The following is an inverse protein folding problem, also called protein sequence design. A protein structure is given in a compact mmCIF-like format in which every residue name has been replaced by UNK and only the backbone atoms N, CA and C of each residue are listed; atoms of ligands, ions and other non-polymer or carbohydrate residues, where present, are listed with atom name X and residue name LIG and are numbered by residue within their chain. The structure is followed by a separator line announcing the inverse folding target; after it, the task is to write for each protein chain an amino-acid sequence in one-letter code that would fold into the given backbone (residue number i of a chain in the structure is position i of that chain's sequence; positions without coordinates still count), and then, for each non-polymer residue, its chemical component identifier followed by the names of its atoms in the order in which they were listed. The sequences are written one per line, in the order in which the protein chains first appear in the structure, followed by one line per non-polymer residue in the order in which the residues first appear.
data_IF_214892382390
#
_entry.id   IF_214892382390
#
_cell.length_a   1.000
_cell.length_b   1.000
_cell.length_c   1.000
_cell.angle_alpha   90.00
_cell.angle_beta   90.00
_cell.angle_gamma   90.00
#
_symmetry.space_group_name_H-M   'P 1'
#
loop_
_entity.id
_entity.type
_entity.pdbx_description
1 polymer ?
#
# COMPACT_ATOMS: atom_id res chain seq x y z
N UNK A 1 -34.22 -8.77 37.17
CA UNK A 1 -33.17 -9.21 37.93
C UNK A 1 -32.46 -9.24 37.03
N UNK A 2 -31.18 -8.87 36.69
CA UNK A 2 -30.41 -7.00 36.89
C UNK A 2 -29.32 -8.23 36.71
N UNK A 3 -27.85 -7.56 36.27
CA UNK A 3 -26.94 -6.53 36.33
C UNK A 3 -26.88 -5.57 35.31
N UNK A 4 -26.26 -4.76 35.46
CA UNK A 4 -25.93 -3.78 35.05
C UNK A 4 -24.72 -2.99 35.30
N UNK A 5 -23.65 -2.38 34.44
CA UNK A 5 -22.92 -1.39 35.02
C UNK A 5 -21.47 -2.26 35.57
N UNK A 6 -20.61 -2.14 34.84
CA UNK A 6 -19.03 -1.23 35.80
C UNK A 6 -18.33 -0.48 34.65
N UNK A 7 -18.52 0.75 35.09
CA UNK A 7 -17.91 1.70 34.17
C UNK A 7 -16.44 1.87 33.56
N UNK A 8 -15.66 2.19 32.71
CA UNK A 8 -14.67 3.01 32.70
C UNK A 8 -13.39 3.26 33.70
N UNK A 9 -12.61 2.64 32.88
CA UNK A 9 -10.81 3.27 32.82
C UNK A 9 -10.47 4.33 31.77
N UNK A 10 -10.40 5.15 32.30
CA UNK A 10 -9.53 6.05 31.37
C UNK A 10 -8.77 6.19 31.69
N UNK A 11 -7.18 6.33 30.82
CA UNK A 11 -5.80 7.17 30.73
C UNK A 11 -5.03 6.02 29.80
N UNK A 12 -4.07 6.47 29.55
CA UNK A 12 -3.88 7.87 28.67
C UNK A 12 -3.78 7.68 27.58
N UNK A 13 -3.63 9.02 26.58
CA UNK A 13 -2.97 9.29 25.25
C UNK A 13 -1.92 9.32 25.16
N UNK A 14 -1.81 8.56 23.86
CA UNK A 14 -0.47 9.69 22.79
C UNK A 14 0.62 8.27 21.99
N UNK A 15 0.25 6.95 21.89
CA UNK A 15 1.23 5.99 20.80
C UNK A 15 -0.02 6.07 19.65
N UNK A 16 0.79 6.05 18.56
CA UNK A 16 -0.25 5.73 17.29
C UNK A 16 -0.33 4.10 17.48
N UNK A 17 -1.26 3.59 17.69
CA UNK A 17 -2.03 1.93 17.09
C UNK A 17 -1.71 1.99 16.16
N UNK A 18 -0.76 1.81 15.08
CA UNK A 18 -0.64 1.38 13.89
C UNK A 18 -0.96 -0.30 13.35
N UNK A 19 -0.88 -0.86 15.00
CA UNK A 19 -0.93 -2.05 14.63
C UNK A 19 -2.16 -3.03 14.71
N UNK A 20 -3.49 -1.95 15.05
CA UNK A 20 -4.53 -2.70 16.01
C UNK A 20 -5.59 -2.13 14.20
N UNK A 21 -5.12 -1.15 13.81
CA UNK A 21 -6.39 -0.86 12.59
C UNK A 21 -6.69 -2.09 11.63
N UNK A 22 -5.38 -2.39 11.26
CA UNK A 22 -5.09 -3.11 10.37
C UNK A 22 -5.73 -4.97 10.81
N UNK A 23 -6.02 -5.25 11.77
CA UNK A 23 -6.25 -6.51 12.68
C UNK A 23 -8.09 -6.76 12.96
N UNK A 24 -8.77 -5.98 12.32
CA UNK A 24 -10.62 -5.71 12.47
C UNK A 24 -11.01 -5.62 11.53
N UNK A 25 -10.40 -5.75 10.60
CA UNK A 25 -11.71 -5.47 9.00
C UNK A 25 -11.61 -6.74 8.30
N UNK A 26 -13.33 -7.14 8.02
CA UNK A 26 -13.21 -8.06 7.73
C UNK A 26 -12.85 -8.29 6.03
N UNK A 27 -11.95 -9.71 6.13
CA UNK A 27 -11.50 -9.50 4.68
C UNK A 27 -12.65 -9.32 3.18
N UNK A 28 -13.18 -8.18 3.04
CA UNK A 28 -14.06 -8.11 1.53
C UNK A 28 -14.80 -6.93 1.31
N UNK A 29 -14.33 -6.00 2.15
CA UNK A 29 -14.68 -4.52 1.62
C UNK A 29 -14.12 -3.31 1.82
N UNK A 30 -12.81 -3.28 1.48
CA UNK A 30 -11.84 -2.23 0.99
C UNK A 30 -12.16 -1.59 -0.26
N UNK A 31 -12.91 -0.51 -0.57
CA UNK A 31 -12.79 -0.27 -2.10
C UNK A 31 -11.59 0.21 -2.50
N UNK A 32 -11.31 -0.51 -4.39
CA UNK A 32 -10.40 -0.43 -5.09
C UNK A 32 -9.19 1.03 -5.02
N UNK A 33 -10.20 1.80 -4.71
CA UNK A 33 -9.66 3.17 -3.95
C UNK A 33 -8.94 3.72 -2.56
N UNK A 34 -9.33 2.62 -1.70
CA UNK A 34 -9.08 2.67 -0.20
C UNK A 34 -7.69 2.00 -0.30
N UNK A 35 -7.47 0.93 -0.76
CA UNK A 35 -6.35 -0.49 -0.77
C UNK A 35 -5.57 0.43 -2.07
N UNK A 36 -5.51 1.02 -2.70
CA UNK A 36 -5.11 2.12 -3.55
C UNK A 36 -4.41 2.95 -2.47
N UNK A 37 -4.70 3.86 -1.86
CA UNK A 37 -4.25 4.85 -1.37
C UNK A 37 -3.25 4.53 0.29
N UNK A 38 -3.73 3.56 0.84
CA UNK A 38 -3.05 2.75 1.38
C UNK A 38 -1.95 2.11 0.96
N UNK A 39 -1.82 1.24 0.01
CA UNK A 39 -0.55 0.79 -0.36
C UNK A 39 0.64 1.59 -0.97
N UNK A 40 -0.15 2.65 -1.12
CA UNK A 40 0.50 4.23 -1.37
C UNK A 40 1.50 4.38 -0.12
N UNK A 41 0.25 4.67 1.03
CA UNK A 41 1.19 5.44 2.54
C UNK A 41 2.03 4.25 2.53
N UNK A 42 1.61 2.96 3.18
CA UNK A 42 2.67 1.51 3.05
C UNK A 42 3.53 1.93 2.45
N UNK A 43 4.25 2.03 1.27
CA UNK A 43 5.23 2.52 0.48
C UNK A 43 6.27 3.37 1.04
N UNK A 44 5.15 4.84 0.85
CA UNK A 44 5.68 6.12 1.58
C UNK A 44 7.07 5.45 2.72
N UNK A 45 6.34 4.78 3.90
CA UNK A 45 6.33 4.55 5.12
C UNK A 45 8.31 3.16 4.61
N UNK A 46 7.52 2.48 3.54
CA UNK A 46 8.70 1.62 3.41
C UNK A 46 10.10 2.61 2.40
N UNK A 47 9.66 3.75 1.49
CA UNK A 47 10.67 4.35 1.43
C UNK A 47 11.61 5.35 1.81
N UNK A 48 10.97 5.19 3.28
CA UNK A 48 11.28 6.19 4.13
C UNK A 48 12.42 5.34 5.10
N UNK A 49 11.93 4.08 5.24
CA UNK A 49 13.43 3.20 5.77
C UNK A 49 14.19 2.42 5.13
N UNK A 50 14.46 3.28 3.36
CA UNK A 50 15.25 2.58 2.90
C UNK A 50 16.15 4.06 2.79
N UNK A 51 15.79 5.24 3.53
CA UNK A 51 16.50 6.11 3.59
C UNK A 51 16.21 7.32 1.78
N UNK A 52 14.93 6.95 1.34
CA UNK A 52 15.00 7.62 0.20
C UNK A 52 13.82 8.90 0.45
N UNK A 53 14.71 10.15 -0.66
CA UNK A 53 13.46 10.98 -0.81
C UNK A 53 12.59 11.27 -2.03
N UNK A 54 11.37 11.99 -1.43
CA UNK A 54 10.61 12.20 -2.76
C UNK A 54 10.84 12.09 -3.99
N UNK A 55 12.15 12.76 -4.25
CA UNK A 55 12.94 13.29 -5.61
C UNK A 55 13.27 11.58 -6.34
N UNK A 56 13.57 10.76 -5.24
CA UNK A 56 13.91 9.43 -5.83
C UNK A 56 12.59 8.52 -6.42
N UNK A 57 11.55 9.08 -5.60
CA UNK A 57 10.15 8.60 -5.64
C UNK A 57 9.65 9.01 -6.98
N UNK A 58 10.02 9.98 -8.15
CA UNK A 58 9.88 10.21 -9.17
C UNK A 58 9.38 9.50 -10.17
N UNK A 59 8.51 8.11 -10.32
CA UNK A 59 8.44 7.07 -11.34
C UNK A 59 7.24 7.24 -12.45
N UNK A 60 6.03 7.90 -11.99
CA UNK A 60 5.35 8.18 -11.99
C UNK A 60 4.06 9.33 -12.24
N UNK A 61 3.75 9.68 -13.40
CA UNK A 61 3.36 11.18 -13.07
C UNK A 61 2.32 11.04 -11.71
N UNK A 62 2.88 11.92 -10.95
CA UNK A 62 1.87 12.34 -9.76
C UNK A 62 0.15 12.48 -10.02
N UNK A 63 -0.50 13.28 -11.07
CA UNK A 63 -1.79 13.15 -11.46
C UNK A 63 -2.13 11.71 -11.84
N UNK A 64 -1.57 10.90 -12.46
CA UNK A 64 -1.81 9.70 -12.86
C UNK A 64 -2.11 8.55 -11.97
N UNK A 65 -1.28 8.92 -11.11
CA UNK A 65 -1.62 8.10 -9.67
C UNK A 65 -2.88 8.33 -9.10
N UNK A 66 -3.46 9.57 -8.74
CA UNK A 66 -4.30 9.89 -8.31
C UNK A 66 -5.76 9.42 -8.84
N UNK A 67 -5.49 9.54 -10.64
CA UNK A 67 -6.47 9.62 -11.38
C UNK A 67 -6.86 7.92 -11.67
N UNK A 68 -5.82 6.90 -11.32
CA UNK A 68 -6.37 5.68 -11.12
C UNK A 68 -7.48 4.90 -11.02
N UNK A 69 -7.58 5.02 -10.33
CA UNK A 69 -9.06 4.43 -9.52
C UNK A 69 -10.00 4.58 -10.18
N UNK A 70 -10.42 5.86 -10.50
CA UNK A 70 -11.53 5.96 -11.27
C UNK A 70 -11.31 5.46 -12.83
N UNK A 71 -10.17 6.45 -13.56
CA UNK A 71 -9.78 5.34 -14.56
C UNK A 71 -9.93 3.74 -15.02
N UNK A 72 -9.93 3.25 -13.96
CA UNK A 72 -9.56 1.35 -13.89
C UNK A 72 -11.08 1.33 -13.77
N UNK A 73 -12.32 1.50 -13.11
CA UNK A 73 -13.10 1.59 -12.92
C UNK A 73 -14.29 1.70 -14.26
N UNK A 74 -14.00 3.05 -14.98
CA UNK A 74 -14.28 3.20 -16.41
C UNK A 74 -13.97 2.38 -16.96
N UNK A 75 -12.68 1.90 -17.40
CA UNK A 75 -11.89 0.85 -18.03
C UNK A 75 -12.67 -0.80 -17.52
N UNK A 76 -12.91 -1.03 -16.83
CA UNK A 76 -14.05 -1.91 -16.77
C UNK A 76 -13.87 -3.22 -16.91
N UNK A 77 -14.46 -4.66 -16.77
CA UNK A 77 -13.83 -5.74 -17.61
C UNK A 77 -12.84 -6.38 -16.86
N UNK A 78 -12.07 -7.03 -17.93
CA UNK A 78 -10.66 -7.45 -17.25
C UNK A 78 -9.59 -6.68 -16.53
N UNK A 79 -9.45 -5.69 -17.19
CA UNK A 79 -8.65 -4.65 -16.47
C UNK A 79 -8.72 -4.10 -15.51
N UNK A 80 -10.16 -4.23 -15.18
CA UNK A 80 -10.73 -4.20 -13.62
C UNK A 80 -9.84 -5.20 -12.92
N UNK A 81 -11.09 -6.63 -12.92
CA UNK A 81 -10.68 -7.56 -12.91
C UNK A 81 -9.02 -7.81 -12.29
N UNK A 82 -8.45 -7.68 -13.38
CA UNK A 82 -6.42 -7.87 -12.83
C UNK A 82 -5.78 -6.70 -12.60
N UNK A 83 -6.98 -5.03 -12.29
CA UNK A 83 -6.70 -4.26 -10.79
C UNK A 83 -6.67 -4.85 -9.90
N UNK A 84 -7.80 -5.57 -9.74
CA UNK A 84 -8.24 -5.83 -8.07
C UNK A 84 -7.68 -7.37 -7.56
N UNK A 85 -7.05 -8.02 -8.59
CA UNK A 85 -6.01 -9.07 -8.21
C UNK A 85 -4.73 -8.36 -7.67
N UNK A 86 -3.84 -7.58 -8.76
CA UNK A 86 -2.56 -6.79 -9.01
C UNK A 86 -2.63 -6.06 -7.04
N UNK A 87 -4.29 -5.65 -6.81
CA UNK A 87 -3.85 -5.08 -5.54
C UNK A 87 -3.74 -5.88 -4.53
N UNK A 88 -4.78 -7.20 -4.11
CA UNK A 88 -4.38 -7.95 -3.50
C UNK A 88 -3.49 -8.25 -3.12
N UNK A 89 -2.99 -8.93 -4.26
CA UNK A 89 -1.44 -9.28 -4.34
C UNK A 89 -0.65 -8.22 -3.63
N UNK A 90 -0.27 -7.41 -3.65
CA UNK A 90 0.71 -6.33 -3.80
C UNK A 90 0.56 -5.95 -2.33
N UNK A 91 -0.67 -5.56 -1.86
CA UNK A 91 -1.47 -5.92 -0.26
C UNK A 91 -0.40 -6.85 0.76
N UNK A 92 -0.46 -8.25 -0.02
CA UNK A 92 0.18 -9.27 0.71
C UNK A 92 1.63 -9.62 0.83
N UNK A 93 2.38 -8.45 -0.29
CA UNK A 93 3.61 -8.17 0.02
C UNK A 93 3.85 -7.14 0.31
N UNK A 94 3.21 -6.23 0.75
CA UNK A 94 3.43 -5.00 1.49
C UNK A 94 3.12 -5.58 2.98
N UNK A 95 2.61 -6.32 3.19
CA UNK A 95 2.22 -6.58 4.67
C UNK A 95 2.94 -7.29 5.03
N UNK A 96 3.12 -8.53 4.36
CA UNK A 96 4.28 -9.42 4.80
C UNK A 96 5.97 -8.30 4.87
N UNK A 97 6.43 -8.51 3.79
CA UNK A 97 7.55 -7.14 3.97
C UNK A 97 8.07 -6.17 4.84
N UNK A 98 6.96 -5.17 5.20
CA UNK A 98 6.80 -4.41 6.16
C UNK A 98 7.10 -4.99 7.58
N UNK A 99 6.39 -5.85 7.81
CA UNK A 99 6.35 -7.37 8.81
C UNK A 99 7.56 -7.34 9.26
N UNK A 100 8.70 -7.75 8.13
CA UNK A 100 9.95 -8.41 8.04
C UNK A 100 10.97 -7.39 8.48
N UNK A 101 10.74 -6.02 7.64
CA UNK A 101 11.45 -4.87 7.72
C UNK A 101 11.31 -4.39 9.66
N UNK A 102 10.13 -4.38 10.02
CA UNK A 102 10.27 -3.77 11.71
C UNK A 102 10.88 -4.92 12.53
N UNK A 103 10.68 -6.24 12.11
CA UNK A 103 10.98 -7.55 12.10
C UNK A 103 13.20 -7.43 12.92
N UNK A 104 13.18 -6.77 11.84
CA UNK A 104 14.68 -6.53 11.13
C UNK A 104 15.17 -5.21 12.49
N UNK A 105 14.68 -4.15 12.35
CA UNK A 105 14.73 -3.12 12.73
C UNK A 105 14.79 -3.27 14.67
N UNK A 106 13.63 -4.35 14.79
CA UNK A 106 13.47 -4.42 16.46
C UNK A 106 15.06 -5.37 17.05
N UNK A 107 15.99 -5.99 15.76
CA UNK A 107 16.70 -6.52 16.59
C UNK A 107 18.23 -5.54 16.21
N UNK A 108 17.90 -4.34 15.94
CA UNK A 108 19.01 -3.61 15.80
C UNK A 108 19.63 -3.35 14.67
N UNK A 109 18.85 -4.10 13.40
CA UNK A 109 19.59 -4.57 12.55
C UNK A 109 18.87 -2.90 11.49
N UNK A 110 20.58 -2.73 10.58
CA UNK A 110 19.38 -1.73 9.67
C UNK A 110 18.89 -2.66 8.53
N UNK A 111 17.26 -2.07 8.22
CA UNK A 111 16.51 -2.94 7.05
C UNK A 111 17.01 -2.19 5.57
N UNK A 112 17.76 -1.01 5.20
CA UNK A 112 17.14 -0.13 4.55
C UNK A 112 17.92 -0.61 3.05
N UNK A 113 18.67 -1.42 2.90
CA UNK A 113 18.35 -2.14 1.36
C UNK A 113 17.29 -3.41 1.09
N UNK A 114 16.81 -4.19 2.34
CA UNK A 114 15.67 -4.82 2.12
C UNK A 114 14.31 -3.72 1.73
N UNK A 115 14.41 -2.25 2.69
CA UNK A 115 13.07 -1.93 2.28
C UNK A 115 13.68 -1.24 1.09
N UNK A 116 14.56 -0.83 0.32
CA UNK A 116 15.11 -0.12 -1.14
C UNK A 116 14.41 -1.44 -2.00
N UNK A 117 14.38 -2.68 -1.99
CA UNK A 117 13.91 -3.32 -2.88
C UNK A 117 12.54 -3.54 -2.77
N UNK A 118 12.22 -3.55 -1.59
CA UNK A 118 10.35 -3.74 -1.48
C UNK A 118 10.01 -2.48 -2.13
N UNK A 119 10.85 -1.24 -1.68
CA UNK A 119 10.16 -0.22 -2.36
C UNK A 119 10.37 -0.21 -4.42
N UNK A 120 11.32 -0.81 -4.41
CA UNK A 120 11.37 -1.10 -5.89
C UNK A 120 10.46 -1.77 -6.97
N UNK A 121 10.13 -3.10 -6.31
CA UNK A 121 8.77 -3.99 -6.11
C UNK A 121 7.52 -3.29 -6.29
N UNK A 122 7.22 -2.59 -5.26
CA UNK A 122 5.97 -1.20 -5.21
C UNK A 122 6.09 -0.31 -5.97
N UNK A 123 7.30 0.02 -6.70
CA UNK A 123 6.91 0.86 -8.14
C UNK A 123 7.02 -0.18 -9.46
N UNK A 124 7.47 -0.85 -9.53
CA UNK A 124 7.65 -1.84 -10.56
C UNK A 124 5.74 -2.27 -11.00
N UNK A 125 5.17 -3.02 -9.43
CA UNK A 125 3.86 -3.11 -9.63
C UNK A 125 2.76 -2.04 -9.86
N UNK A 126 3.25 -1.10 -9.71
CA UNK A 126 2.17 0.26 -9.33
C UNK A 126 2.30 0.61 -11.22
N UNK A 127 3.26 0.86 -11.75
CA UNK A 127 4.20 0.92 -13.28
C UNK A 127 3.02 -0.33 -14.03
N UNK A 128 3.12 -1.29 -13.60
CA UNK A 128 1.95 -2.71 -14.61
C UNK A 128 0.96 -2.09 -14.26
N UNK A 129 0.24 -1.83 -13.10
CA UNK A 129 -1.19 -1.16 -13.16
C UNK A 129 -1.99 0.20 -13.53
N UNK A 130 -1.02 0.96 -13.61
CA UNK A 130 -1.28 2.09 -14.62
C UNK A 130 -1.25 2.17 -15.98
N UNK A 131 -0.04 0.69 -16.58
CA UNK A 131 -0.08 0.58 -18.03
C UNK A 131 -1.52 -0.04 -18.11
N UNK A 132 -2.40 -0.46 -17.27
CA UNK A 132 -3.81 -1.16 -17.45
C UNK A 132 -5.07 -0.27 -18.20
N UNK A 133 -4.44 1.41 -17.84
CA UNK A 133 -5.12 2.52 -17.73
C UNK A 133 -4.73 3.62 -19.18
N UNK A 134 -3.43 3.42 -19.00
CA UNK A 134 -2.67 4.16 -20.20
C UNK A 134 -1.70 3.37 -20.93
N UNK A 135 -1.76 2.22 -21.61
CA UNK A 135 -1.23 1.56 -22.40
C UNK A 135 -0.19 2.43 -23.10
N UNK A 136 1.40 2.53 -22.49
CA UNK A 136 2.54 2.87 -23.03
C UNK A 136 2.63 2.69 -24.41
N UNK A 137 2.41 3.70 -25.51
CA UNK A 137 2.42 3.71 -27.12
C UNK A 137 3.36 2.08 -26.95
N UNK A 138 3.15 1.02 -27.55
CA UNK A 138 4.25 0.46 -28.10
C UNK A 138 4.91 0.86 -29.92
N UNK A 139 5.99 1.04 -29.38
CA UNK A 139 6.87 1.55 -30.84
C UNK A 139 7.52 0.32 -31.44
N UNK A 140 6.81 0.37 -32.50
CA UNK A 140 6.74 -0.95 -33.86
C UNK A 140 8.46 -0.15 -34.50
N UNK A 141 9.21 -0.85 -34.32
CA UNK A 141 10.52 -0.49 -34.87
C UNK A 141 10.00 -0.54 -36.65
N UNK A 142 10.27 0.51 -37.05
CA UNK A 142 10.41 0.47 -38.77
C UNK A 142 11.48 -0.31 -39.39
#
# INVERSE_FOLDING_TARGET
MAWDSASGAAAPDGAPVMGAAIADSPPGAASLTDTWHALHEAAAIVGALAGRSVAEDAGASPAAIEAFPETIFHAGGWRLALAQQGLDDLAAILETGVSALLAVSARGRSPACAAAALHDEFRAARAGLLALVAPKPVRHPV
#
